data_IF_782821153533
#
_entry.id   IF_782821153533
#
_cell.length_a   1.000
_cell.length_b   1.000
_cell.length_c   1.000
_cell.angle_alpha   90.00
_cell.angle_beta   90.00
_cell.angle_gamma   90.00
#
_symmetry.space_group_name_H-M   'P 1'
#
loop_
_entity.id
_entity.type
_entity.pdbx_description
1 polymer ?
#
# COMPACT_ATOMS: atom_id res chain seq x y z
N UNK A 1 5.47 21.92 4.22
CA UNK A 1 4.10 21.35 5.07
C UNK A 1 2.94 21.35 3.80
N UNK A 2 2.71 22.24 3.11
CA UNK A 2 1.37 22.37 2.66
C UNK A 2 1.28 21.10 1.78
N UNK A 3 2.35 20.75 1.29
CA UNK A 3 2.49 19.16 0.18
C UNK A 3 1.72 18.28 0.87
N UNK A 4 1.55 18.27 1.99
CA UNK A 4 1.00 16.74 2.66
C UNK A 4 -0.40 17.03 3.34
N UNK A 5 -0.61 18.24 3.34
CA UNK A 5 -2.40 18.83 3.31
C UNK A 5 -3.19 18.75 2.29
N UNK A 6 -2.56 19.09 0.86
CA UNK A 6 -3.64 19.46 0.11
C UNK A 6 -3.50 17.48 -0.63
N UNK A 7 -4.94 17.34 -1.43
CA UNK A 7 -4.79 16.29 -2.46
C UNK A 7 -3.85 16.23 -3.03
N UNK A 8 -3.41 17.02 -4.64
CA UNK A 8 -2.24 17.01 -5.51
C UNK A 8 -0.70 16.53 -4.53
N UNK A 9 -0.89 17.17 -3.52
CA UNK A 9 0.40 17.11 -2.63
C UNK A 9 0.61 15.44 -1.92
N UNK A 10 -0.64 15.04 -1.80
CA UNK A 10 -1.16 13.35 -0.77
C UNK A 10 -0.21 12.54 -2.63
N UNK A 11 -1.39 12.91 -3.67
CA UNK A 11 -0.93 12.36 -5.44
C UNK A 11 0.98 12.32 -5.02
N UNK A 12 1.44 13.16 -5.33
CA UNK A 12 2.42 13.22 -5.65
C UNK A 12 4.08 12.59 -4.11
N UNK A 13 3.21 12.61 -3.17
CA UNK A 13 4.01 11.98 -2.17
C UNK A 13 3.87 10.15 -2.49
N UNK A 14 2.65 9.80 -2.79
CA UNK A 14 2.23 8.65 -3.14
C UNK A 14 2.92 8.09 -4.16
N UNK A 15 3.25 8.73 -5.52
CA UNK A 15 3.99 8.57 -6.73
C UNK A 15 5.31 8.40 -6.40
N UNK A 16 6.04 9.67 -5.48
CA UNK A 16 7.75 9.33 -5.05
C UNK A 16 7.43 8.20 -4.74
N UNK A 17 6.59 7.36 -3.28
CA UNK A 17 7.25 6.29 -2.98
C UNK A 17 7.34 5.17 -3.80
N UNK A 18 6.25 5.26 -4.66
CA UNK A 18 6.04 4.14 -5.64
C UNK A 18 8.16 4.08 -6.59
N UNK A 19 8.15 5.53 -6.84
CA UNK A 19 9.39 5.30 -7.84
C UNK A 19 10.65 5.09 -6.31
N UNK A 20 10.82 5.08 -5.30
CA UNK A 20 11.69 4.99 -4.18
C UNK A 20 11.77 2.83 -3.86
N UNK A 21 10.02 2.66 -4.61
CA UNK A 21 10.28 0.70 -4.18
C UNK A 21 10.83 0.26 -5.75
N UNK A 22 10.34 1.39 -6.76
CA UNK A 22 10.89 0.68 -8.22
C UNK A 22 12.56 0.64 -8.20
N UNK A 23 13.11 1.47 -7.29
CA UNK A 23 14.57 1.60 -7.64
C UNK A 23 14.95 0.59 -6.37
N UNK A 24 14.36 0.22 -5.33
CA UNK A 24 14.97 -0.76 -4.29
C UNK A 24 14.98 -2.06 -4.91
N UNK A 25 13.63 -2.37 -5.90
CA UNK A 25 13.44 -3.17 -6.25
C UNK A 25 14.68 -3.82 -7.64
N UNK A 26 14.97 -2.58 -7.99
CA UNK A 26 15.86 -2.76 -9.30
C UNK A 26 17.04 -2.85 -9.14
N UNK A 27 17.86 -2.43 -7.57
CA UNK A 27 18.89 -2.39 -6.78
C UNK A 27 19.61 -1.10 -6.90
N UNK A 28 18.97 -0.10 -7.47
CA UNK A 28 19.07 1.58 -7.93
C UNK A 28 19.22 1.99 -6.73
N UNK A 29 19.98 3.31 -6.70
CA UNK A 29 20.22 4.08 -5.33
C UNK A 29 18.99 4.50 -4.93
N UNK A 30 18.50 4.79 -4.19
CA UNK A 30 17.00 5.57 -3.50
C UNK A 30 17.21 6.44 -3.20
N UNK A 31 18.10 7.92 -4.11
CA UNK A 31 17.86 8.67 -3.71
C UNK A 31 16.85 9.67 -4.36
N UNK A 32 16.49 10.86 -3.45
CA UNK A 32 15.00 11.82 -3.65
C UNK A 32 15.53 12.74 -4.67
N UNK A 33 15.22 12.83 -5.73
CA UNK A 33 14.96 13.21 -6.73
C UNK A 33 14.40 14.68 -6.81
N UNK A 34 13.80 14.87 -5.79
CA UNK A 34 12.44 15.57 -5.74
C UNK A 34 11.70 15.25 -6.93
N UNK A 35 10.19 16.20 -7.01
CA UNK A 35 9.46 15.97 -7.86
C UNK A 35 9.48 15.46 -9.68
N UNK A 36 11.20 16.31 -9.90
CA UNK A 36 10.91 15.89 -11.55
C UNK A 36 11.36 14.39 -12.10
N UNK A 37 10.59 14.00 -13.07
CA UNK A 37 9.65 14.84 -13.81
C UNK A 37 8.40 14.47 -12.95
N UNK A 38 7.51 16.00 -12.75
CA UNK A 38 6.61 16.49 -12.28
C UNK A 38 5.29 15.22 -12.33
N UNK A 39 4.85 15.40 -13.77
CA UNK A 39 3.83 14.85 -14.46
C UNK A 39 4.01 13.63 -14.78
N UNK A 40 5.14 12.86 -14.55
CA UNK A 40 5.35 11.23 -14.38
C UNK A 40 5.09 10.81 -13.30
N UNK A 41 5.51 11.89 -12.09
CA UNK A 41 5.44 11.15 -10.67
C UNK A 41 4.07 11.30 -10.69
N UNK A 42 2.89 13.00 -10.27
CA UNK A 42 2.11 12.58 -10.14
C UNK A 42 0.69 11.81 -11.00
N UNK A 43 1.38 11.16 -12.19
CA UNK A 43 0.18 10.59 -13.03
C UNK A 43 0.43 8.76 -12.30
N UNK A 44 1.51 8.52 -11.75
CA UNK A 44 1.69 7.04 -10.90
C UNK A 44 1.27 7.52 -9.69
N UNK A 45 1.45 8.72 -8.83
CA UNK A 45 0.07 8.76 -7.41
C UNK A 45 -0.52 8.80 -7.24
N UNK A 46 -1.42 9.19 -9.57
CA UNK A 46 -3.01 9.19 -9.22
C UNK A 46 -3.12 8.11 -9.54
N UNK A 47 -2.96 6.77 -10.12
CA UNK A 47 -2.71 5.71 -10.22
C UNK A 47 -3.04 4.69 -9.49
N UNK A 48 -1.90 5.22 -8.34
CA UNK A 48 -2.25 4.46 -6.48
C UNK A 48 -3.28 5.04 -6.08
N UNK A 49 -3.66 5.88 -6.04
CA UNK A 49 -4.81 6.50 -5.52
C UNK A 49 -6.02 6.60 -5.45
N UNK A 50 -6.39 6.07 -7.19
CA UNK A 50 -7.65 5.58 -7.59
C UNK A 50 -7.67 4.14 -7.32
N UNK A 51 -6.21 3.32 -7.19
CA UNK A 51 -6.28 1.84 -6.54
C UNK A 51 -6.61 1.74 -5.45
N UNK A 52 -6.30 2.62 -4.71
CA UNK A 52 -6.65 2.56 -3.19
C UNK A 52 -7.69 3.37 -3.08
N UNK A 53 -8.80 4.05 -3.96
CA UNK A 53 -10.07 4.06 -4.24
C UNK A 53 -10.93 3.18 -4.73
N UNK A 54 -10.57 2.33 -5.33
CA UNK A 54 -11.49 1.31 -5.60
C UNK A 54 -11.02 -0.59 -4.70
N UNK A 55 -10.09 0.06 -4.21
CA UNK A 55 -10.16 -1.27 -3.27
C UNK A 55 -10.43 -1.10 -1.99
N UNK A 56 -11.17 0.03 -1.44
CA UNK A 56 -11.72 0.69 -0.37
C UNK A 56 -13.10 0.95 -0.69
N UNK A 57 -13.57 1.13 -1.98
CA UNK A 57 -15.29 1.31 -2.63
C UNK A 57 -15.98 0.30 -2.16
N UNK A 58 -15.92 -1.12 -2.33
CA UNK A 58 -16.47 -2.29 -1.55
C UNK A 58 -16.37 -1.66 0.01
N UNK A 59 -15.31 -1.25 0.86
CA UNK A 59 -16.17 -1.57 2.15
C UNK A 59 -17.04 -0.18 2.62
N UNK A 60 -16.74 0.93 2.19
CA UNK A 60 -17.26 2.05 1.95
C UNK A 60 -19.04 2.13 1.38
N UNK A 61 -19.12 1.59 0.49
CA UNK A 61 -20.72 0.96 -0.01
C UNK A 61 -21.47 0.40 1.12
N UNK A 62 -20.72 -0.91 1.71
CA UNK A 62 -21.33 -1.51 3.12
C UNK A 62 -21.52 -0.90 3.94
N UNK A 63 -20.25 -0.07 4.55
CA UNK A 63 -20.56 1.07 5.75
C UNK A 63 -21.95 1.70 5.67
N UNK A 64 -22.06 2.44 4.52
CA UNK A 64 -23.17 3.61 3.96
C UNK A 64 -24.00 3.29 3.97
N UNK A 65 -24.59 1.82 3.88
CA UNK A 65 -25.68 0.98 3.50
C UNK A 65 -25.80 0.80 4.77
N UNK A 66 -25.12 0.34 5.81
CA UNK A 66 -25.01 -0.07 7.24
C UNK A 66 -25.45 1.09 7.89
N UNK A 67 -25.30 2.49 7.61
CA UNK A 67 -25.76 3.70 8.24
C UNK A 67 -26.80 4.09 7.84
N UNK A 68 -27.27 3.79 6.59
CA UNK A 68 -28.49 4.10 6.37
C UNK A 68 -29.85 2.96 6.51
N UNK A 69 -29.29 2.13 6.93
CA UNK A 69 -30.45 0.67 7.53
C UNK A 69 -30.15 0.85 9.08
N UNK A 70 -29.46 1.42 9.60
CA UNK A 70 -29.76 1.74 11.34
C UNK A 70 -30.39 2.78 11.90
N UNK A 71 -31.09 1.81 12.93
CA UNK A 71 -31.12 0.44 13.63
C UNK A 71 -32.08 -0.50 12.85
N UNK A 72 -31.19 -1.28 11.95
CA UNK A 72 -31.92 -2.63 11.60
C UNK A 72 -31.10 -3.81 11.61
N UNK A 73 -31.79 -4.80 11.08
CA UNK A 73 -31.31 -6.76 11.67
C UNK A 73 -30.38 -6.64 10.32
N UNK A 74 -30.11 -5.85 9.57
CA UNK A 74 -28.87 -5.98 8.24
C UNK A 74 -28.33 -5.21 8.35
N UNK A 75 -28.19 -4.19 9.59
CA UNK A 75 -26.93 -3.06 9.58
C UNK A 75 -26.08 -4.22 10.37
N UNK A 76 -25.69 -4.65 11.02
CA UNK A 76 -24.99 -5.81 12.20
C UNK A 76 -24.18 -6.23 10.10
N UNK A 77 -24.97 -6.95 9.93
CA UNK A 77 -23.81 -7.66 9.01
C UNK A 77 -22.94 -6.95 7.71
N UNK A 78 -24.00 -5.91 7.48
CA UNK A 78 -23.49 -4.93 6.42
C UNK A 78 -22.31 -4.90 7.79
N UNK A 79 -21.98 -4.08 8.58
CA UNK A 79 -20.96 -3.36 9.30
C UNK A 79 -19.72 -4.62 9.27
N UNK A 80 -20.12 -5.88 9.19
CA UNK A 80 -19.23 -7.02 9.32
C UNK A 80 -18.29 -7.36 8.09
N UNK A 81 -19.36 -6.82 7.34
CA UNK A 81 -18.72 -7.39 5.78
C UNK A 81 -17.95 -6.36 5.28
N UNK A 82 -18.25 -4.93 5.70
CA UNK A 82 -17.54 -3.78 5.75
C UNK A 82 -16.51 -4.01 6.00
N UNK A 83 -16.28 -4.22 7.38
CA UNK A 83 -14.81 -4.48 8.07
C UNK A 83 -14.03 -5.58 7.39
N UNK A 84 -14.67 -7.21 7.11
CA UNK A 84 -13.69 -7.64 6.51
C UNK A 84 -13.14 -7.34 4.77
N UNK A 85 -14.41 -6.14 4.00
CA UNK A 85 -13.59 -5.98 2.65
C UNK A 85 -12.65 -4.75 3.07
N UNK A 86 -12.64 -4.09 3.56
CA UNK A 86 -11.68 -3.35 4.53
C UNK A 86 -10.43 -3.72 4.75
N UNK A 87 -10.22 -4.91 5.77
CA UNK A 87 -8.66 -5.76 6.20
C UNK A 87 -8.27 -6.20 4.83
N UNK A 88 -9.31 -7.03 3.63
CA UNK A 88 -9.39 -7.63 2.65
C UNK A 88 -8.10 -6.29 1.59
N UNK A 89 -8.65 -5.33 1.53
CA UNK A 89 -8.79 -4.57 0.80
C UNK A 89 -6.95 -4.18 1.64
N UNK A 90 -6.65 -3.68 2.61
CA UNK A 90 -5.71 -3.15 3.60
C UNK A 90 -4.50 -3.98 3.33
N UNK A 91 -5.14 -5.70 3.62
CA UNK A 91 -4.18 -6.69 3.74
C UNK A 91 -3.49 -6.62 2.02
N UNK A 92 -4.50 -6.42 0.88
CA UNK A 92 -3.83 -6.92 -0.41
C UNK A 92 -3.52 -5.66 -1.28
N UNK A 93 -3.48 -4.70 -0.70
CA UNK A 93 -3.00 -3.23 -1.47
C UNK A 93 -1.21 -3.53 -1.29
N UNK A 94 -0.86 -3.29 -0.30
CA UNK A 94 0.99 -3.31 -0.73
C UNK A 94 1.44 -4.54 -1.62
N UNK A 95 0.85 -5.67 -1.42
CA UNK A 95 1.46 -6.38 -2.60
C UNK A 95 1.22 -5.81 -3.98
N UNK A 96 0.23 -5.61 -4.23
CA UNK A 96 -0.44 -4.64 -5.43
C UNK A 96 0.16 -3.95 -6.07
N UNK A 97 0.32 -2.68 -4.91
CA UNK A 97 0.88 -1.77 -5.19
C UNK A 97 2.65 -1.89 -5.45
N UNK A 98 3.28 -2.98 -4.69
CA UNK A 98 4.85 -2.87 -4.94
C UNK A 98 5.12 -3.86 -6.35
N UNK A 99 4.20 -4.80 -6.84
CA UNK A 99 3.95 -5.08 -7.64
C UNK A 99 4.03 -4.03 -9.18
N UNK A 100 3.13 -2.99 -9.19
CA UNK A 100 3.01 -2.53 -9.90
C UNK A 100 3.94 -0.78 -9.77
N UNK A 101 4.89 -0.64 -8.86
CA UNK A 101 5.69 -0.34 -8.14
C UNK A 101 7.09 -0.85 -9.35
N UNK A 102 7.51 -1.95 -9.18
CA UNK A 102 8.27 -2.89 -9.83
C UNK A 102 7.85 -2.95 -10.90
N UNK A 103 7.07 -3.46 -11.62
CA UNK A 103 7.11 -3.77 -13.06
C UNK A 103 6.33 -3.17 -14.40
N UNK A 104 5.87 -1.95 -13.42
CA UNK A 104 5.11 -0.71 -13.86
C UNK A 104 3.87 -1.01 -14.36
N UNK A 105 3.53 -2.51 -14.42
CA UNK A 105 2.40 -2.59 -15.18
C UNK A 105 0.60 -2.26 -14.26
N UNK A 106 0.15 -1.28 -14.69
CA UNK A 106 -1.27 -0.70 -13.99
C UNK A 106 -2.45 -1.57 -14.45
N UNK A 107 -2.02 -2.84 -15.19
CA UNK A 107 -3.22 -3.71 -15.58
C UNK A 107 -3.43 -4.46 -14.18
N UNK A 108 -2.49 -5.05 -13.40
CA UNK A 108 -2.37 -5.63 -12.58
C UNK A 108 -2.82 -5.12 -11.26
N UNK A 109 -2.57 -3.62 -10.94
CA UNK A 109 -3.47 -3.04 -10.15
C UNK A 109 -4.47 -3.05 -9.96
N UNK A 110 -5.42 -3.33 -10.81
CA UNK A 110 -6.87 -2.90 -10.39
C UNK A 110 -7.77 -3.95 -10.95
N UNK A 111 -6.86 -5.28 -10.63
CA UNK A 111 -7.02 -6.80 -10.48
C UNK A 111 -6.66 -7.24 -9.02
N UNK A 112 -8.12 -6.74 -8.12
CA UNK A 112 -7.81 -7.31 -6.86
C UNK A 112 -7.68 -8.72 -6.68
N UNK A 113 -8.18 -9.52 -7.38
CA UNK A 113 -8.16 -11.14 -7.58
C UNK A 113 -6.89 -11.69 -7.47
N UNK A 114 -5.77 -10.76 -8.42
CA UNK A 114 -4.88 -11.33 -8.55
C UNK A 114 -3.46 -10.44 -7.25
N UNK A 115 -4.16 -9.39 -6.93
CA UNK A 115 -3.55 -8.94 -5.67
C UNK A 115 -3.13 -9.67 -4.42
N UNK A 116 -4.45 -10.11 -4.19
CA UNK A 116 -4.98 -11.37 -3.32
C UNK A 116 -4.50 -12.40 -3.66
N UNK A 117 -4.31 -13.17 -4.77
CA UNK A 117 -3.41 -14.70 -5.01
C UNK A 117 -1.97 -14.21 -4.65
N UNK A 118 -1.33 -13.53 -5.24
CA UNK A 118 0.05 -12.80 -5.03
C UNK A 118 0.60 -13.35 -3.45
N UNK A 119 -0.35 -12.66 -2.50
CA UNK A 119 -0.08 -12.00 -1.02
C UNK A 119 -0.39 -13.54 -0.75
N UNK A 120 -1.29 -14.49 -1.12
CA UNK A 120 -1.38 -15.99 -0.75
C UNK A 120 -0.16 -16.93 -1.17
N UNK A 121 0.22 -16.54 -2.32
CA UNK A 121 1.35 -17.41 -2.92
C UNK A 121 2.56 -16.85 -2.29
N UNK A 122 2.51 -15.58 -1.72
CA UNK A 122 3.79 -15.24 -1.62
C UNK A 122 3.98 -16.12 0.73
N UNK A 123 2.73 -16.62 1.09
CA UNK A 123 2.83 -16.95 2.18
C UNK A 123 3.44 -16.40 2.96
N UNK A 124 4.53 -17.12 4.16
CA UNK A 124 5.55 -16.89 5.45
C UNK A 124 6.35 -15.92 4.58
N UNK A 125 6.84 -15.71 3.74
CA UNK A 125 7.45 -14.55 2.98
C UNK A 125 6.80 -13.25 2.98
N UNK A 126 5.27 -13.05 2.34
CA UNK A 126 4.42 -11.84 2.34
C UNK A 126 4.19 -11.60 4.31
N UNK A 127 4.16 -12.83 4.93
CA UNK A 127 3.47 -12.47 6.55
C UNK A 127 4.62 -11.84 6.95
N UNK A 128 6.21 -12.33 6.69
CA UNK A 128 7.07 -11.48 7.55
C UNK A 128 7.27 -9.94 6.93
N UNK A 129 7.22 -9.64 5.66
CA UNK A 129 6.84 -8.07 5.75
C UNK A 129 6.01 -8.13 6.14
N UNK A 130 4.56 -8.50 6.23
CA UNK A 130 4.07 -7.42 6.66
C UNK A 130 4.03 -7.80 8.57
N UNK A 131 4.61 -8.52 9.57
CA UNK A 131 4.90 -7.67 10.55
C UNK A 131 6.27 -6.90 10.54
N UNK A 132 6.77 -7.20 9.92
CA UNK A 132 8.19 -6.06 9.88
C UNK A 132 7.55 -4.63 8.97
N UNK A 133 6.65 -4.31 8.22
CA UNK A 133 6.27 -3.44 7.60
C UNK A 133 5.30 -2.83 8.99
N UNK A 134 4.33 -3.89 9.66
CA UNK A 134 2.93 -3.37 10.97
C UNK A 134 3.78 -2.97 12.00
N UNK A 135 5.34 -3.25 12.38
CA UNK A 135 5.89 -2.61 13.49
C UNK A 135 6.88 -1.51 13.27
N UNK A 136 6.74 -1.33 11.67
CA UNK A 136 7.47 -0.22 11.92
C UNK A 136 6.90 0.59 11.83
N UNK A 137 5.06 0.37 11.10
CA UNK A 137 4.17 1.63 11.20
C UNK A 137 3.52 1.71 12.86
N UNK A 138 3.87 0.62 13.40
CA UNK A 138 3.55 0.73 15.16
C UNK A 138 4.60 1.74 15.48
N UNK A 139 6.20 1.19 15.19
CA UNK A 139 6.79 2.57 16.20
C UNK A 139 6.90 4.36 15.39
N UNK A 140 6.26 4.07 14.17
CA UNK A 140 6.16 5.07 13.85
C UNK A 140 5.29 5.88 14.78
N UNK A 141 4.18 5.67 14.94
CA UNK A 141 2.97 6.24 16.11
C UNK A 141 3.24 6.36 17.27
N UNK A 142 4.38 5.56 17.97
CA UNK A 142 4.99 5.81 19.30
C UNK A 142 5.56 6.94 19.11
N UNK A 143 6.72 7.15 18.01
CA UNK A 143 7.14 8.42 17.89
C UNK A 143 6.09 9.75 17.73
N UNK A 144 4.96 9.53 17.23
CA UNK A 144 3.72 10.39 18.04
C UNK A 144 3.57 10.74 19.03
N UNK A 145 3.89 9.68 20.26
CA UNK A 145 3.71 10.19 21.46
C UNK A 145 4.56 10.59 22.56
N UNK A 146 5.70 10.75 21.23
CA UNK A 146 7.16 10.92 22.44
C UNK A 146 7.39 12.73 21.61
N UNK A 147 7.33 12.83 20.93
CA UNK A 147 7.96 14.00 20.22
C UNK A 147 7.25 14.31 19.25
N UNK A 148 5.94 14.53 18.59
CA UNK A 148 4.93 15.15 18.18
C UNK A 148 5.31 15.74 16.84
N UNK A 149 5.90 16.57 16.23
CA UNK A 149 7.10 16.34 14.81
C UNK A 149 7.55 15.61 14.64
N UNK A 150 8.27 14.81 15.20
CA UNK A 150 8.80 13.82 14.59
C UNK A 150 8.03 12.32 14.18
N UNK A 151 6.62 12.68 13.91
CA UNK A 151 5.80 11.98 13.53
C UNK A 151 5.69 11.95 11.83
N UNK A 152 6.44 12.83 11.48
CA UNK A 152 6.62 13.15 10.00
C UNK A 152 7.82 12.42 9.13
N UNK A 153 9.06 12.57 10.14
CA UNK A 153 10.13 11.85 9.75
C UNK A 153 10.04 10.04 9.76
N UNK A 154 9.04 9.82 11.02
CA UNK A 154 9.29 8.49 11.77
C UNK A 154 8.43 8.03 10.79
N UNK A 155 6.93 8.13 10.30
CA UNK A 155 6.35 8.20 9.06
C UNK A 155 7.11 7.84 7.36
N UNK A 156 7.79 8.82 7.66
CA UNK A 156 8.26 8.88 5.77
C UNK A 156 9.12 7.57 6.60
N UNK A 157 9.74 7.46 7.24
CA UNK A 157 10.98 6.16 7.75
C UNK A 157 10.08 4.32 7.80
N UNK A 158 9.44 4.54 7.91
CA UNK A 158 8.24 3.87 8.23
C UNK A 158 7.63 3.18 6.89
N UNK A 159 7.50 3.69 6.11
CA UNK A 159 6.81 3.74 4.60
C UNK A 159 7.81 3.53 3.62
N UNK A 160 9.64 3.89 4.53
CA UNK A 160 10.87 3.00 3.22
C UNK A 160 10.95 1.70 3.80
N UNK A 161 10.60 0.99 5.36
CA UNK A 161 10.51 0.11 5.62
C UNK A 161 9.70 -1.07 5.21
N UNK A 162 8.14 0.00 5.07
CA UNK A 162 7.13 -1.26 4.13
C UNK A 162 7.29 -1.44 3.21
N UNK A 163 8.04 -0.39 1.91
CA UNK A 163 8.45 -0.66 0.84
C UNK A 163 9.41 -1.53 0.64
N UNK A 164 10.29 -1.37 1.70
CA UNK A 164 11.72 -2.50 0.96
C UNK A 164 11.66 -3.96 1.21
N UNK A 165 10.47 -4.10 2.74
CA UNK A 165 10.15 -5.34 3.57
C UNK A 165 8.88 -5.75 2.15
N UNK A 166 7.56 -5.98 1.61
CA UNK A 166 7.35 -5.72 0.41
C UNK A 166 8.32 -6.08 -1.06
N UNK A 167 9.43 -5.31 -1.30
CA UNK A 167 10.10 -5.48 -2.64
C UNK A 167 10.70 -6.86 -2.29
N UNK A 168 11.31 -7.06 -1.30
CA UNK A 168 12.55 -7.54 -0.72
C UNK A 168 11.25 -9.24 -0.65
N UNK A 169 10.27 -9.29 -0.21
CA UNK A 169 9.58 -10.63 -0.17
C UNK A 169 8.95 -11.07 -1.07
N UNK A 170 8.73 -9.52 -2.42
CA UNK A 170 8.57 -9.86 -4.01
C UNK A 170 9.65 -10.55 -4.77
N UNK A 171 10.77 -10.22 -4.41
CA UNK A 171 11.94 -10.60 -5.38
C UNK A 171 12.34 -11.99 -5.07
N UNK A 172 12.48 -12.10 -3.58
CA UNK A 172 12.27 -14.19 -3.58
C UNK A 172 11.35 -14.74 -3.88
N UNK A 173 9.97 -13.97 -3.56
CA UNK A 173 8.80 -14.82 -4.32
C UNK A 173 8.94 -15.19 -6.10
N UNK A 174 9.32 -14.27 -6.60
CA UNK A 174 9.66 -14.41 -8.18
C UNK A 174 10.92 -15.34 -8.49
N UNK A 175 12.21 -15.36 -7.59
CA UNK A 175 13.12 -16.26 -7.64
C UNK A 175 12.45 -17.83 -7.33
N UNK A 176 11.99 -17.31 -5.88
CA UNK A 176 11.33 -19.01 -5.59
C UNK A 176 10.83 -19.56 -7.01
N UNK A 177 9.79 -19.21 -7.48
CA UNK A 177 8.98 -19.75 -8.88
C UNK A 177 9.89 -19.94 -9.95
N UNK A 178 11.10 -19.48 -10.54
CA UNK A 178 12.39 -19.95 -11.18
C UNK A 178 12.52 -21.35 -10.68
N UNK A 179 13.34 -21.32 -9.49
CA UNK A 179 14.08 -22.41 -9.31
C UNK A 179 13.28 -23.50 -9.54
N UNK A 180 11.72 -23.18 -9.31
CA UNK A 180 10.68 -24.46 -9.50
C UNK A 180 10.53 -24.93 -10.61
N UNK A 181 10.66 -24.20 -11.68
CA UNK A 181 10.44 -24.70 -13.14
C UNK A 181 11.37 -25.63 -14.16
N UNK A 182 12.40 -25.27 -13.24
CA UNK A 182 13.54 -26.27 -13.67
C UNK A 182 13.64 -27.62 -13.02
#
# INVERSE_FOLDING_TARGET
MFLLTTLPGWILNLGHRLEVVYRIFHDEPPYFRGFRPILFVFKRGLTAWLAIAIYLAPSATCAFAAWLLWPGPWATTLVVVAVAAFALAVFSLPGGMTFNAAFRDVSYLYRPDKAFRRALEGGRVYLKAWVIGGTAVLLSFLGLAVMGIGFLATSVWAWTVVGYAFSRALALSTRASTDSAD
#
